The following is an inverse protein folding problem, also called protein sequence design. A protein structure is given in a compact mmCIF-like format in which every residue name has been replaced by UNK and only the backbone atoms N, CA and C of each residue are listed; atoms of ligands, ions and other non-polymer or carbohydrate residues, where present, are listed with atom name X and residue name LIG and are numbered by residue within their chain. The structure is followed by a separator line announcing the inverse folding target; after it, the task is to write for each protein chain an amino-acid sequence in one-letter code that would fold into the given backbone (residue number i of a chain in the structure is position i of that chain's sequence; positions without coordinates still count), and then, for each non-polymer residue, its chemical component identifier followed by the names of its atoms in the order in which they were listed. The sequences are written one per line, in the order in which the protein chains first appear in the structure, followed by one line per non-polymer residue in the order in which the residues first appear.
data_IF_292412872291
#
_entry.id   IF_292412872291
#
_cell.length_a   1.000
_cell.length_b   1.000
_cell.length_c   1.000
_cell.angle_alpha   90.00
_cell.angle_beta   90.00
_cell.angle_gamma   90.00
#
_symmetry.space_group_name_H-M   'P 1'
#
loop_
_entity.id
_entity.type
_entity.pdbx_description
1 polymer ?
#
# COMPACT_ATOMS: atom_id res chain seq x y z
N UNK A 1 -10.69 -4.67 7.10
CA UNK A 1 -11.55 -4.91 5.93
C UNK A 1 -12.86 -4.60 5.19
N UNK A 2 -13.44 -5.00 6.32
CA UNK A 2 -15.11 -4.55 5.84
C UNK A 2 -15.57 -2.97 5.47
N UNK A 3 -14.35 -1.86 6.13
CA UNK A 3 -14.72 -0.65 5.94
C UNK A 3 -13.91 -0.25 4.19
N UNK A 4 -13.53 -0.92 4.03
CA UNK A 4 -12.51 -0.90 2.50
C UNK A 4 -13.60 -1.41 1.31
N UNK A 5 -14.22 -2.82 1.78
CA UNK A 5 -15.02 -3.59 0.94
C UNK A 5 -16.31 -2.71 0.81
N UNK A 6 -16.55 -1.71 1.71
CA UNK A 6 -17.96 -0.93 1.48
C UNK A 6 -17.27 0.11 0.71
N UNK A 7 -16.49 1.25 0.98
CA UNK A 7 -16.08 1.89 0.02
C UNK A 7 -15.55 1.24 -1.32
N UNK A 8 -15.61 0.46 -1.40
CA UNK A 8 -15.25 -0.09 -3.35
C UNK A 8 -16.88 -0.52 -3.52
N UNK A 9 -17.49 -1.24 -3.08
CA UNK A 9 -19.03 -1.26 -3.69
C UNK A 9 -19.76 -0.17 -3.65
N UNK A 10 -19.18 1.51 -3.02
CA UNK A 10 -19.66 2.29 -3.18
C UNK A 10 -19.02 3.34 -4.40
N UNK A 11 -17.97 3.41 -4.65
CA UNK A 11 -17.45 3.77 -5.73
C UNK A 11 -17.59 2.97 -6.72
N UNK A 12 -17.84 1.76 -7.18
CA UNK A 12 -18.34 0.43 -8.04
C UNK A 12 -19.84 1.44 -8.18
N UNK A 13 -20.61 1.91 -7.49
CA UNK A 13 -22.41 1.78 -7.15
C UNK A 13 -22.02 3.30 -8.22
N UNK A 14 -21.27 4.20 -7.91
CA UNK A 14 -21.01 5.40 -8.41
C UNK A 14 -20.63 5.47 -9.56
N UNK A 15 -19.35 5.31 -9.92
CA UNK A 15 -19.03 4.82 -11.53
C UNK A 15 -20.28 4.06 -12.43
N UNK A 16 -21.44 3.45 -11.72
CA UNK A 16 -21.96 2.56 -12.95
C UNK A 16 -23.43 4.02 -13.16
N UNK A 17 -22.98 5.45 -12.08
CA UNK A 17 -24.27 6.63 -12.26
C UNK A 17 -23.59 7.17 -13.34
N UNK A 18 -22.29 7.62 -13.12
CA UNK A 18 -21.71 8.34 -14.32
C UNK A 18 -20.46 8.24 -14.63
N UNK A 19 -20.66 7.09 -15.77
CA UNK A 19 -19.26 6.65 -16.26
C UNK A 19 -18.61 7.40 -17.21
N UNK A 20 -18.84 8.12 -17.95
CA UNK A 20 -17.98 9.44 -18.52
C UNK A 20 -17.13 10.11 -17.96
N UNK A 21 -18.12 11.23 -16.59
CA UNK A 21 -17.10 11.90 -15.75
C UNK A 21 -15.72 11.00 -15.46
N UNK A 22 -16.45 9.42 -14.68
CA UNK A 22 -15.17 8.61 -14.31
C UNK A 22 -13.94 8.12 -14.96
N UNK A 23 -14.79 7.88 -16.75
CA UNK A 23 -13.47 7.40 -17.94
C UNK A 23 -12.47 9.00 -17.86
N UNK A 24 -13.33 9.71 -17.48
CA UNK A 24 -12.15 11.16 -18.23
C UNK A 24 -11.13 11.71 -17.09
N UNK A 25 -11.99 11.73 -16.05
CA UNK A 25 -10.75 11.72 -14.43
C UNK A 25 -9.97 10.30 -14.19
N UNK A 26 -10.27 9.48 -14.60
CA UNK A 26 -9.16 8.11 -14.64
C UNK A 26 -8.00 8.85 -15.62
N UNK A 27 -8.15 9.39 -16.94
CA UNK A 27 -7.75 9.46 -17.55
C UNK A 27 -6.24 10.03 -17.42
N UNK A 28 -6.71 11.02 -16.90
CA UNK A 28 -5.67 11.93 -15.87
C UNK A 28 -4.57 11.48 -14.69
N UNK A 29 -4.77 10.38 -14.49
CA UNK A 29 -3.75 9.50 -13.57
C UNK A 29 -2.74 8.79 -14.19
N UNK A 30 -1.61 8.95 -13.30
CA UNK A 30 -0.65 8.61 -13.81
C UNK A 30 -0.50 6.99 -13.80
N UNK A 31 -0.76 6.36 -14.62
CA UNK A 31 -0.95 4.65 -14.64
C UNK A 31 0.87 3.91 -14.42
N UNK A 32 1.42 4.52 -14.89
CA UNK A 32 3.20 4.51 -15.00
C UNK A 32 3.29 4.40 -13.07
N UNK A 33 3.46 5.51 -12.43
CA UNK A 33 3.22 5.61 -11.01
C UNK A 33 2.55 4.71 -10.57
N UNK A 34 1.23 3.99 -10.93
CA UNK A 34 0.41 3.26 -10.25
C UNK A 34 0.89 1.39 -10.16
N UNK A 35 1.56 1.47 -11.61
CA UNK A 35 2.12 -0.32 -11.81
C UNK A 35 3.58 0.12 -11.15
N UNK A 36 4.31 1.48 -10.99
CA UNK A 36 5.47 1.18 -9.95
C UNK A 36 5.16 0.88 -8.60
N UNK A 37 4.53 1.92 -8.47
CA UNK A 37 3.76 1.09 -6.64
C UNK A 37 3.56 -0.20 -6.39
N UNK A 38 2.56 -0.72 -7.48
CA UNK A 38 2.09 -2.07 -7.45
C UNK A 38 3.33 -3.01 -7.23
N UNK A 39 4.47 -2.77 -8.63
CA UNK A 39 5.14 -3.34 -8.45
C UNK A 39 6.57 -3.62 -6.75
N UNK A 40 6.53 -2.20 -6.52
CA UNK A 40 7.61 -2.35 -5.10
C UNK A 40 6.50 -2.85 -4.24
N UNK A 41 5.32 -2.21 -4.03
CA UNK A 41 4.38 -2.93 -2.77
C UNK A 41 4.74 -5.09 -2.89
N UNK A 42 4.38 -5.15 -3.92
CA UNK A 42 4.59 -6.88 -3.95
C UNK A 42 6.15 -7.16 -3.27
N UNK A 43 6.82 -6.82 -4.23
CA UNK A 43 8.32 -7.11 -3.89
C UNK A 43 8.38 -6.50 -2.39
N UNK A 44 7.96 -5.43 -1.92
CA UNK A 44 8.19 -5.38 -0.76
C UNK A 44 7.20 -6.69 0.86
N UNK A 45 6.22 -6.96 0.11
CA UNK A 45 5.67 -7.94 0.54
C UNK A 45 6.90 -9.79 0.19
N UNK A 46 7.39 -9.90 -0.71
CA UNK A 46 8.43 -10.86 -0.94
C UNK A 46 9.06 -10.50 -0.19
N UNK A 47 10.01 -9.57 0.65
CA UNK A 47 10.74 -9.45 1.43
C UNK A 47 10.23 -9.72 2.80
N UNK A 48 9.29 -9.56 3.26
CA UNK A 48 8.91 -9.64 4.49
C UNK A 48 8.19 -11.30 4.04
N UNK A 49 7.90 -11.73 3.14
CA UNK A 49 8.03 -13.56 3.65
C UNK A 49 9.37 -14.08 3.72
N UNK A 50 10.19 -13.35 3.22
CA UNK A 50 12.04 -14.00 3.19
C UNK A 50 12.27 -13.65 4.61
N UNK A 51 11.76 -12.55 5.19
CA UNK A 51 12.45 -12.56 6.94
C UNK A 51 11.38 -13.62 7.70
N UNK A 52 10.72 -13.81 7.49
CA UNK A 52 9.81 -15.33 8.29
C UNK A 52 10.53 -16.19 7.99
N UNK A 53 10.92 -16.89 6.61
CA UNK A 53 11.75 -17.92 6.65
C UNK A 53 12.71 -17.79 6.85
N UNK A 54 13.87 -16.66 6.24
CA UNK A 54 15.05 -16.68 7.71
C UNK A 54 15.03 -16.40 9.00
N UNK A 55 14.22 -16.13 9.53
CA UNK A 55 13.76 -16.16 10.98
C UNK A 55 13.56 -17.97 11.51
N UNK A 56 13.23 -19.09 10.79
CA UNK A 56 13.44 -20.37 10.92
C UNK A 56 14.20 -20.59 10.85
N UNK A 57 14.87 -20.22 9.69
CA UNK A 57 16.56 -20.81 9.19
C UNK A 57 17.57 -20.22 10.65
N UNK A 58 16.89 -19.46 11.14
CA UNK A 58 17.90 -18.67 12.58
C UNK A 58 18.76 -17.97 12.16
N UNK A 59 18.64 -17.34 10.48
CA UNK A 59 19.33 -16.08 10.29
C UNK A 59 19.36 -14.86 10.28
N UNK A 60 19.72 -14.19 11.53
CA UNK A 60 19.30 -13.00 12.19
C UNK A 60 19.78 -12.35 10.93
N UNK A 61 20.85 -12.25 10.19
CA UNK A 61 21.47 -11.05 9.35
C UNK A 61 20.14 -11.22 8.13
N UNK A 62 20.13 -12.33 7.41
CA UNK A 62 18.93 -12.78 6.59
C UNK A 62 17.49 -11.42 7.01
N UNK A 63 17.04 -11.58 8.17
CA UNK A 63 15.72 -11.24 8.92
C UNK A 63 16.04 -9.48 8.67
N UNK A 64 17.44 -9.30 8.81
CA UNK A 64 17.40 -7.50 9.21
C UNK A 64 17.70 -6.96 8.29
N UNK A 65 17.77 -7.38 7.11
CA UNK A 65 17.94 -7.49 5.97
C UNK A 65 16.66 -6.83 5.23
N UNK A 66 16.13 -8.51 4.90
CA UNK A 66 14.43 -8.31 4.46
C UNK A 66 13.95 -7.56 5.07
N UNK A 67 13.53 -7.18 6.06
CA UNK A 67 12.69 -6.03 6.97
C UNK A 67 13.21 -4.76 6.55
N UNK A 68 14.63 -4.48 6.19
CA UNK A 68 15.39 -3.16 6.32
C UNK A 68 14.76 -2.83 4.55
N UNK A 69 14.50 -3.93 3.74
CA UNK A 69 14.69 -3.43 2.21
C UNK A 69 13.12 -3.54 2.23
N UNK A 70 12.23 -4.35 2.98
CA UNK A 70 10.77 -4.34 2.87
C UNK A 70 9.89 -2.82 3.32
N UNK A 71 11.26 -2.13 4.53
CA UNK A 71 10.77 -0.90 4.77
C UNK A 71 10.91 0.39 3.85
N UNK A 72 12.13 -0.09 3.06
CA UNK A 72 12.33 0.75 2.13
C UNK A 72 11.65 1.16 1.17
N UNK A 73 11.04 0.15 0.02
CA UNK A 73 9.78 -0.17 -0.38
C UNK A 73 8.74 0.32 -0.04
N UNK A 74 8.48 0.26 1.36
CA UNK A 74 6.79 0.83 1.87
C UNK A 74 7.58 2.97 1.76
N UNK A 75 8.79 3.43 1.95
CA UNK A 75 9.01 4.45 2.09
C UNK A 75 8.68 5.21 0.44
N UNK A 76 9.63 4.05 -0.64
CA UNK A 76 9.17 4.60 -2.00
C UNK A 76 7.88 4.67 -2.43
N UNK A 77 6.70 3.65 -1.83
CA UNK A 77 5.29 4.03 -2.14
C UNK A 77 5.04 5.04 -1.27
N UNK A 78 5.33 5.82 -0.19
CA UNK A 78 4.74 6.93 0.75
C UNK A 78 5.25 7.62 -0.08
N UNK A 79 6.56 8.09 -0.80
CA UNK A 79 7.07 8.85 -1.70
C UNK A 79 6.39 9.10 -3.03
N UNK A 80 6.32 8.18 -3.78
CA UNK A 80 5.48 7.92 -5.10
C UNK A 80 4.11 8.58 -5.14
N UNK A 81 3.39 8.56 -3.74
CA UNK A 81 2.12 9.29 -3.66
C UNK A 81 2.25 10.31 -3.28
N UNK A 82 3.13 10.91 -2.87
CA UNK A 82 3.11 12.00 -1.79
C UNK A 82 3.24 13.40 -3.51
N UNK A 83 3.91 12.31 -4.39
CA UNK A 83 4.53 13.15 -5.87
C UNK A 83 2.83 13.25 -6.28
N UNK A 84 2.79 12.29 -6.39
CA UNK A 84 1.13 12.11 -6.99
C UNK A 84 0.01 13.16 -7.07
N UNK A 85 0.15 13.33 -5.40
CA UNK A 85 -1.02 13.78 -4.88
C UNK A 85 -0.79 15.52 -5.09
N UNK A 86 0.83 16.02 -5.09
CA UNK A 86 1.22 17.02 -5.08
C UNK A 86 0.67 17.84 -6.66
N UNK A 87 1.02 16.96 -7.79
CA UNK A 87 0.87 17.18 -8.82
C UNK A 87 -0.74 17.29 -9.45
N UNK A 88 -1.42 16.38 -8.56
CA UNK A 88 -2.95 16.28 -8.85
C UNK A 88 -3.76 17.92 -7.96
N UNK A 89 -2.74 18.50 -6.71
CA UNK A 89 -3.44 19.26 -5.92
C UNK A 89 -2.53 20.56 -7.42
N UNK A 90 -1.55 21.03 -7.50
CA UNK A 90 -0.94 21.42 -8.41
C UNK A 90 -2.01 21.76 -10.04
N UNK A 91 -2.54 20.85 -10.30
CA UNK A 91 -3.35 20.94 -11.20
C UNK A 91 -4.60 21.63 -11.44
N UNK A 92 -5.15 21.47 -9.92
CA UNK A 92 -6.31 22.42 -9.05
C UNK A 92 -7.50 21.15 -8.84
N UNK A 93 -7.06 19.88 -8.98
CA UNK A 93 -7.72 18.79 -8.49
C UNK A 93 -7.81 18.75 -7.05
N UNK A 94 -8.62 18.44 -6.34
CA UNK A 94 -9.10 18.02 -5.38
C UNK A 94 -10.15 17.79 -4.74
N UNK A 95 -10.23 17.21 -3.58
CA UNK A 95 -11.73 16.36 -2.83
C UNK A 95 -12.68 16.63 -3.00
N UNK A 96 -13.19 18.33 -3.80
CA UNK A 96 -14.06 18.66 -4.11
C UNK A 96 -14.37 18.71 -5.84
N UNK A 97 -13.43 18.37 -6.16
CA UNK A 97 -13.67 18.66 -7.42
C UNK A 97 -14.67 17.89 -7.91
N UNK A 98 -14.75 16.51 -7.42
CA UNK A 98 -16.10 15.81 -8.33
C UNK A 98 -15.67 14.45 -7.99
N UNK A 99 -16.68 12.86 -7.71
CA UNK A 99 -17.10 12.24 -6.56
C UNK A 99 -15.87 11.25 -7.20
N UNK A 100 -15.46 11.02 -8.31
CA UNK A 100 -14.36 10.49 -8.57
C UNK A 100 -13.15 10.90 -7.69
N UNK A 101 -12.59 12.09 -7.63
CA UNK A 101 -11.80 12.63 -6.85
C UNK A 101 -12.03 12.41 -5.27
N UNK A 102 -12.91 12.89 -5.33
CA UNK A 102 -13.48 12.15 -3.66
C UNK A 102 -13.04 10.89 -3.27
N UNK A 103 -13.62 9.81 -3.88
CA UNK A 103 -13.37 8.52 -3.76
C UNK A 103 -11.82 8.22 -3.93
N UNK A 104 -11.43 8.70 -5.19
CA UNK A 104 -9.34 8.24 -5.10
C UNK A 104 -8.74 8.95 -3.80
N UNK A 105 -8.97 10.27 -3.31
CA UNK A 105 -8.78 10.60 -2.39
C UNK A 105 -9.08 9.89 -1.42
N UNK A 106 -9.90 9.47 -1.25
CA UNK A 106 -10.49 8.94 0.40
C UNK A 106 -9.88 7.33 0.27
N UNK A 107 -10.01 6.77 -1.06
CA UNK A 107 -9.65 5.34 -0.63
C UNK A 107 -8.27 5.06 -0.84
N UNK A 108 -7.14 5.86 -1.59
CA UNK A 108 -6.42 6.30 -1.68
C UNK A 108 -5.60 6.48 -0.33
N UNK A 109 -5.71 7.75 0.68
CA UNK A 109 -5.63 8.85 1.78
C UNK A 109 -5.84 7.41 2.79
N UNK A 110 -6.49 6.67 2.92
CA UNK A 110 -6.81 5.68 3.91
C UNK A 110 -5.90 4.56 3.60
N UNK A 111 -5.78 4.14 2.44
CA UNK A 111 -4.93 2.99 2.41
C UNK A 111 -3.31 3.14 2.81
N UNK A 112 -2.96 4.75 2.15
CA UNK A 112 -1.63 5.54 2.67
C UNK A 112 -1.22 5.16 4.24
N UNK A 113 -2.21 5.82 4.44
CA UNK A 113 -2.28 5.61 6.64
C UNK A 113 -2.19 4.15 7.12
N UNK A 114 -2.45 3.19 6.48
CA UNK A 114 -2.30 1.84 6.98
C UNK A 114 -0.50 1.35 6.70
N UNK A 115 -0.28 1.85 4.83
CA UNK A 115 0.78 1.70 5.01
C UNK A 115 2.03 2.17 5.66
N UNK A 116 1.65 3.46 5.94
CA UNK A 116 3.00 4.11 6.91
C UNK A 116 2.28 3.37 8.30
N UNK A 117 1.58 2.83 8.56
CA UNK A 117 1.22 1.86 9.99
C UNK A 117 1.81 0.74 10.12
N UNK A 118 1.35 0.30 9.05
CA UNK A 118 2.48 -1.18 8.70
C UNK A 118 3.96 -1.12 8.54
N UNK A 119 4.78 0.45 7.70
CA UNK A 119 6.10 0.15 7.43
C UNK A 119 6.54 0.90 9.35
N UNK A 120 5.92 1.43 10.16
CA UNK A 120 6.16 1.91 11.43
C UNK A 120 6.40 0.30 12.22
N UNK A 121 5.11 -0.99 11.86
CA UNK A 121 5.24 -2.24 12.89
C UNK A 121 6.40 -2.58 12.29
N UNK A 122 7.01 -2.88 10.88
CA UNK A 122 8.33 -3.36 10.28
C UNK A 122 9.59 -2.89 10.69
N UNK A 123 9.21 -1.45 10.85
CA UNK A 123 10.53 -0.62 11.80
C UNK A 123 10.87 -1.18 13.05
N UNK A 124 9.47 -0.91 14.06
CA UNK A 124 9.65 -1.88 15.44
C UNK A 124 10.21 -3.17 15.45
N UNK A 125 9.76 -4.36 14.32
CA UNK A 125 10.31 -5.72 14.36
C UNK A 125 11.51 -5.81 13.63
N UNK A 126 12.23 -4.83 12.90
CA UNK A 126 13.84 -5.02 12.88
C UNK A 126 14.47 -4.22 13.69
N UNK A 127 13.69 -3.19 14.66
CA UNK A 127 14.87 -2.76 16.17
C UNK A 127 14.80 -4.09 16.61
N UNK A 128 13.48 -4.84 16.67
CA UNK A 128 13.84 -6.40 18.05
C UNK A 128 14.67 -6.85 17.45
N UNK A 129 14.26 -7.14 15.96
CA UNK A 129 15.39 -8.29 15.38
C UNK A 129 16.67 -7.74 15.65
N UNK A 130 17.48 -6.51 15.36
CA UNK A 130 19.04 -5.99 15.80
C UNK A 130 19.42 -6.00 17.39
N UNK A 131 18.43 -6.19 18.20
CA UNK A 131 18.12 -6.38 19.69
C UNK A 131 19.17 -7.01 20.08
N UNK A 132 20.14 -7.62 20.84
CA UNK A 132 21.56 -8.92 21.11
C UNK A 132 20.36 -9.20 22.96
N UNK A 133 19.26 -8.27 23.38
CA UNK A 133 18.74 -8.51 24.04
C UNK A 133 18.17 -9.97 24.56
N UNK A 134 18.03 -10.66 25.80
CA UNK A 134 17.98 -11.47 25.96
C UNK A 134 16.38 -12.29 25.62
N UNK A 135 15.41 -11.39 24.86
CA UNK A 135 14.04 -11.94 24.54
C UNK A 135 14.25 -11.34 22.85
N UNK A 136 14.53 -12.46 22.01
CA UNK A 136 14.50 -12.14 20.84
C UNK A 136 13.17 -11.66 19.75
N UNK A 137 13.49 -11.83 18.72
CA UNK A 137 12.09 -11.53 17.78
C UNK A 137 11.15 -12.76 17.79
N UNK A 138 9.89 -13.30 18.44
CA UNK A 138 9.15 -14.19 18.24
C UNK A 138 8.91 -14.48 17.21
N UNK A 139 8.99 -15.68 16.43
CA UNK A 139 8.27 -15.94 14.79
C UNK A 139 7.17 -16.05 14.94
N UNK A 140 5.75 -16.13 15.93
CA UNK A 140 4.63 -15.24 15.66
C UNK A 140 4.63 -13.91 15.66
N UNK A 141 5.34 -13.23 16.48
CA UNK A 141 5.26 -11.85 16.02
C UNK A 141 5.94 -11.51 14.78
N UNK A 142 6.60 -12.13 14.51
CA UNK A 142 6.87 -11.74 13.22
C UNK A 142 5.97 -12.39 11.61
N UNK A 143 5.39 -13.40 11.81
CA UNK A 143 4.54 -14.10 10.96
C UNK A 143 2.84 -13.01 11.14
N UNK A 144 2.72 -12.61 12.19
CA UNK A 144 1.37 -11.71 12.63
C UNK A 144 2.03 -10.11 11.75
N UNK A 145 2.66 -9.82 11.76
CA UNK A 145 3.50 -8.32 11.12
C UNK A 145 3.34 -9.03 9.62
N UNK A 146 4.01 -9.52 9.75
CA UNK A 146 3.92 -10.19 8.10
C UNK A 146 2.40 -10.75 7.36
N UNK A 147 1.67 -11.29 7.87
CA UNK A 147 0.24 -11.38 7.46
C UNK A 147 -0.53 -9.84 7.70
N UNK A 148 -0.42 -8.68 8.41
CA UNK A 148 -0.56 -7.42 8.56
C UNK A 148 -0.36 -6.85 7.35
N UNK A 149 1.08 -6.95 6.91
CA UNK A 149 1.72 -6.25 5.76
C UNK A 149 1.16 -6.98 4.44
N UNK A 150 0.73 -8.37 4.21
CA UNK A 150 0.36 -8.63 3.06
C UNK A 150 -0.54 -8.14 2.77
N UNK A 151 -1.84 -7.97 4.23
CA UNK A 151 -3.20 -8.03 3.75
C UNK A 151 -2.91 -6.12 3.73
N UNK A 152 -2.27 -5.26 3.80
CA UNK A 152 -2.08 -4.11 3.23
C UNK A 152 -1.92 -4.20 2.09
N UNK A 153 -1.16 -4.73 1.36
CA UNK A 153 -0.46 -4.83 -0.51
C UNK A 153 -1.44 -5.64 -0.61
N UNK A 154 -2.32 -6.51 -0.54
CA UNK A 154 -3.18 -7.15 -0.79
C UNK A 154 -4.54 -6.22 -1.19
N UNK A 155 -4.62 -5.31 -0.58
CA UNK A 155 -6.13 -3.86 -0.52
C UNK A 155 -5.50 -3.34 -1.98
N UNK A 156 -4.09 -3.06 -2.17
CA UNK A 156 -3.51 -2.09 -3.54
C UNK A 156 -3.70 -2.39 -4.08
N UNK A 157 -3.47 -3.73 -4.34
CA UNK A 157 -3.81 -5.06 -5.43
C UNK A 157 -5.20 -4.91 -5.99
N UNK A 158 -6.13 -4.71 -5.08
CA UNK A 158 -7.27 -3.89 -5.71
C UNK A 158 -7.81 -2.97 -6.05
N UNK A 159 -6.98 -1.57 -5.36
CA UNK A 159 -7.25 -0.59 -5.40
C UNK A 159 -6.57 -0.03 -6.51
N UNK A 160 -5.59 -0.28 -7.15
CA UNK A 160 -4.69 -0.42 -8.37
C UNK A 160 -5.47 -0.39 -9.78
N UNK A 161 -6.03 -1.70 -9.80
CA UNK A 161 -7.11 -2.23 -11.46
C UNK A 161 -8.39 -0.95 -11.01
N UNK A 162 -9.10 -0.67 -9.59
CA UNK A 162 -10.82 0.04 -9.92
C UNK A 162 -10.31 1.24 -10.22
N UNK A 163 -9.26 1.84 -10.16
CA UNK A 163 -9.06 3.20 -10.08
C UNK A 163 -7.80 3.18 -11.46
N UNK A 164 -7.06 2.59 -11.48
CA UNK A 164 -6.26 2.91 -12.78
C UNK A 164 -6.43 2.43 -13.67
N UNK A 165 -6.67 1.15 -13.95
CA UNK A 165 -7.00 0.21 -15.09
C UNK A 165 -8.09 -0.05 -15.87
N UNK A 166 -9.62 -0.30 -15.01
CA UNK A 166 -10.24 -0.97 -15.19
C UNK A 166 -11.34 0.61 -15.92
N UNK A 167 -11.12 0.59 -17.65
CA UNK A 167 -11.82 1.17 -18.53
C UNK A 167 -12.88 0.56 -18.58
N UNK A 168 -13.72 1.07 -18.43
CA UNK A 168 -15.07 -0.12 -18.90
C UNK A 168 -15.42 0.93 -20.60
N UNK A 169 -15.09 0.40 -21.55
CA UNK A 169 -15.30 0.76 -23.08
C UNK A 169 -16.86 0.42 -23.26
#
# INVERSE_FOLDING_TARGET
MTFFALLFVAYIAQQLQNRELFAQSQNSLNVGLGLLNTIVLLTSSWFVALSVVAKRDENQRAVRISLNLAIACGGIFVLSKAVEYGAEIQSGVSLVTNDFYLFYFVITGLHLIHVVAGTVMLYVMAKKARSAAMTPIRLVTLESGATFWHMVDFLWVMIFPLLYLVRWR
#
